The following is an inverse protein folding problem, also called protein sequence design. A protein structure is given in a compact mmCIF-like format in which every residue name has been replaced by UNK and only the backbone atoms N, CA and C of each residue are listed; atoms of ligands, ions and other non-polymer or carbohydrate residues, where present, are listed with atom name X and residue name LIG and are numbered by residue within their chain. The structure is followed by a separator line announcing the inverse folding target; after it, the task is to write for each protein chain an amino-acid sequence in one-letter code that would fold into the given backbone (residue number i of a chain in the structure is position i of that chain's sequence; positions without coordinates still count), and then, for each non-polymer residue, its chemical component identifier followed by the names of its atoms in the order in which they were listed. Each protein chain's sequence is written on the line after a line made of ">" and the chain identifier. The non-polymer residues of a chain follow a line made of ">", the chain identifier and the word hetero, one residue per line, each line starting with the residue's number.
data_IF_809318350822
#
_entry.id   IF_809318350822
#
_cell.length_a   1.000
_cell.length_b   1.000
_cell.length_c   1.000
_cell.angle_alpha   90.00
_cell.angle_beta   90.00
_cell.angle_gamma   90.00
#
_symmetry.space_group_name_H-M   'P 1'
#
loop_
_entity.id
_entity.type
_entity.pdbx_description
1 polymer ?
#
# COMPACT_ATOMS: atom_id res chain seq x y z
N UNK A 1 2.26 -14.84 -9.92
CA UNK A 1 2.55 -14.19 -10.35
C UNK A 1 1.29 -13.83 -10.18
N UNK A 2 0.69 -12.14 -9.80
CA UNK A 2 -0.44 -11.29 -9.45
C UNK A 2 -0.98 -11.15 -10.73
N UNK A 3 -2.49 -11.48 -10.49
CA UNK A 3 -3.34 -11.44 -11.68
C UNK A 3 -3.11 -10.39 -12.72
N UNK A 4 -3.00 -9.35 -11.46
CA UNK A 4 -2.40 -7.66 -12.54
C UNK A 4 -1.05 -7.89 -12.90
N UNK A 5 -1.35 -7.61 -14.32
CA UNK A 5 0.02 -7.77 -15.35
C UNK A 5 0.71 -5.72 -14.50
N UNK A 6 -0.01 -5.16 -14.28
CA UNK A 6 0.52 -3.70 -14.03
C UNK A 6 0.44 -3.64 -12.72
N UNK A 7 0.34 -4.67 -12.08
CA UNK A 7 0.42 -4.38 -10.27
C UNK A 7 1.31 -3.62 -10.24
N UNK A 8 3.04 -3.96 -9.99
CA UNK A 8 4.11 -3.52 -10.26
C UNK A 8 4.39 -1.65 -10.37
N UNK A 9 3.84 -1.44 -11.74
CA UNK A 9 3.80 -0.14 -12.15
C UNK A 9 2.33 0.90 -11.10
N UNK A 10 1.75 0.27 -11.03
CA UNK A 10 0.92 1.08 -9.56
C UNK A 10 1.57 0.89 -8.35
N UNK A 11 2.44 0.47 -8.04
CA UNK A 11 2.83 0.21 -7.15
C UNK A 11 4.29 1.95 -6.92
N UNK A 12 4.96 1.59 -8.43
CA UNK A 12 5.89 2.85 -8.41
C UNK A 12 5.09 4.00 -8.85
N UNK A 13 4.04 4.18 -9.31
CA UNK A 13 2.99 5.57 -9.29
C UNK A 13 2.41 5.75 -8.30
N UNK A 14 2.51 4.87 -7.07
CA UNK A 14 1.97 5.42 -5.91
C UNK A 14 3.18 5.64 -4.85
N UNK A 15 4.22 4.98 -4.99
CA UNK A 15 5.22 5.68 -4.41
C UNK A 15 5.86 7.03 -4.80
N UNK A 16 5.94 7.61 -6.10
CA UNK A 16 6.30 8.94 -7.09
C UNK A 16 4.71 9.85 -6.39
N UNK A 17 3.71 9.50 -5.95
CA UNK A 17 2.79 10.38 -5.44
C UNK A 17 2.46 10.15 -3.76
N UNK A 18 3.57 9.10 -2.93
CA UNK A 18 3.49 9.84 -2.13
C UNK A 18 5.16 11.10 -1.81
N UNK A 19 6.09 10.59 -2.54
CA UNK A 19 7.27 11.55 -2.54
C UNK A 19 6.50 13.11 -2.87
N UNK A 20 5.49 13.38 -3.85
CA UNK A 20 5.07 14.50 -4.20
C UNK A 20 3.97 14.91 -3.19
N UNK A 21 3.24 14.21 -2.45
CA UNK A 21 2.45 14.25 -1.31
C UNK A 21 3.27 15.00 0.20
N UNK A 22 4.39 14.64 0.46
CA UNK A 22 5.06 14.71 1.27
C UNK A 22 6.23 16.11 1.09
N UNK A 23 6.26 16.49 -0.33
CA UNK A 23 6.81 17.59 -1.01
C UNK A 23 5.71 18.64 -1.20
N UNK A 24 4.89 18.63 -1.69
CA UNK A 24 3.92 19.69 -2.37
C UNK A 24 2.50 20.09 -1.66
N UNK A 25 2.03 18.80 -0.76
CA UNK A 25 0.98 18.89 0.29
C UNK A 25 -0.51 18.60 -0.68
N UNK A 26 0.04 17.52 -1.88
CA UNK A 26 -1.20 17.19 -3.01
C UNK A 26 -2.00 16.35 -1.95
N UNK A 27 -3.43 16.34 -2.55
CA UNK A 27 -4.49 15.65 -2.24
C UNK A 27 -3.96 13.91 -2.34
N UNK A 28 -4.27 13.46 -0.82
CA UNK A 28 -4.01 12.14 -0.69
C UNK A 28 -4.96 10.80 -1.64
N UNK A 29 -6.26 11.34 -1.92
CA UNK A 29 -6.80 10.76 -2.76
C UNK A 29 -6.63 9.31 -3.47
N UNK A 30 -5.30 9.69 -4.22
CA UNK A 30 -4.93 8.50 -5.31
C UNK A 30 -4.01 7.46 -4.51
N UNK A 31 -3.62 7.89 -3.33
CA UNK A 31 -2.92 6.84 -2.21
C UNK A 31 -3.56 6.06 -1.53
N UNK A 32 -5.51 7.06 -1.43
CA UNK A 32 -6.12 6.04 -1.00
C UNK A 32 -7.28 5.03 -1.76
N UNK A 33 -6.96 5.49 -2.90
CA UNK A 33 -7.78 4.75 -3.65
C UNK A 33 -6.69 3.26 -4.10
N UNK A 34 -4.95 3.77 -4.14
CA UNK A 34 -4.49 2.45 -4.24
C UNK A 34 -4.38 1.42 -3.45
N UNK A 35 -4.68 2.27 -1.76
CA UNK A 35 -4.57 1.44 -0.77
C UNK A 35 -5.55 0.34 -0.86
N UNK A 36 -6.87 1.13 -1.35
CA UNK A 36 -8.11 0.19 -0.86
C UNK A 36 -7.98 -0.88 -2.57
N UNK A 37 -7.30 0.19 -3.83
CA UNK A 37 -6.62 -1.58 -4.86
C UNK A 37 -6.30 -2.69 -4.11
N UNK A 38 -5.02 -2.38 -3.41
CA UNK A 38 -4.20 -3.75 -2.86
C UNK A 38 -4.88 -4.31 -2.36
N UNK A 39 -6.14 -3.58 -1.03
CA UNK A 39 -6.77 -4.25 -0.21
C UNK A 39 -7.91 -5.37 -0.74
N UNK A 40 -8.51 -4.77 -1.75
CA UNK A 40 -9.25 -5.49 -2.51
C UNK A 40 -8.65 -6.84 -3.30
N UNK A 41 -7.11 -6.74 -3.73
CA UNK A 41 -6.74 -7.75 -4.35
C UNK A 41 -6.09 -9.20 -3.34
N UNK A 42 -5.57 -8.52 -2.67
CA UNK A 42 -5.48 -9.17 -1.11
C UNK A 42 -6.54 -9.94 -0.92
N UNK A 43 -7.75 -9.96 -0.79
CA UNK A 43 -8.96 -10.35 -0.03
C UNK A 43 -9.59 -11.32 -1.29
N UNK A 44 -9.37 -10.58 -2.57
CA UNK A 44 -9.81 -11.40 -3.69
C UNK A 44 -8.79 -12.61 -4.02
N UNK A 45 -7.37 -13.32 -3.37
CA UNK A 45 -6.70 -13.83 -3.42
C UNK A 45 -6.16 -13.78 -5.08
N UNK A 46 -5.93 -12.42 -5.12
CA UNK A 46 -5.46 -12.16 -6.30
C UNK A 46 -3.30 -11.65 -6.47
N UNK A 47 -3.56 -11.73 -5.52
CA UNK A 47 -2.13 -11.20 -5.62
C UNK A 47 -0.98 -12.51 -4.56
N UNK A 48 0.80 -12.43 -5.49
CA UNK A 48 1.20 -13.04 -5.53
C UNK A 48 2.38 -12.87 -3.86
N UNK A 49 2.86 -13.70 -3.41
CA UNK A 49 3.34 -13.81 -1.62
C UNK A 49 4.68 -12.88 -2.39
N UNK A 50 5.19 -12.73 -3.56
CA UNK A 50 6.32 -11.79 -3.57
C UNK A 50 6.26 -10.21 -3.74
N UNK A 51 4.61 -9.91 -3.33
CA UNK A 51 4.56 -8.56 -2.91
C UNK A 51 4.36 -8.30 -1.89
N UNK A 52 4.80 -9.56 -0.45
CA UNK A 52 4.80 -8.95 1.01
C UNK A 52 6.16 -9.46 1.08
N UNK A 53 7.59 -9.95 0.48
CA UNK A 53 8.77 -9.87 0.71
C UNK A 53 9.36 -8.19 1.21
N UNK A 54 9.85 -7.97 2.50
CA UNK A 54 10.23 -7.00 3.11
C UNK A 54 11.40 -6.26 2.24
N UNK A 55 12.03 -6.68 1.20
CA UNK A 55 12.86 -6.24 -0.15
C UNK A 55 11.94 -5.61 -1.60
N UNK A 56 10.74 -5.77 -1.45
CA UNK A 56 9.62 -5.40 -2.43
C UNK A 56 9.42 -3.67 -2.54
N UNK A 57 9.34 -3.23 -3.34
CA UNK A 57 8.83 -1.71 -3.34
C UNK A 57 7.11 -1.42 -3.02
N UNK A 58 6.77 -2.57 -2.96
CA UNK A 58 5.49 -2.86 -2.19
C UNK A 58 5.52 -2.40 -0.30
N UNK A 59 6.16 -2.93 0.05
CA UNK A 59 6.53 -3.24 1.18
C UNK A 59 7.48 -1.56 1.48
N UNK A 60 8.26 -1.17 0.79
CA UNK A 60 8.42 0.03 0.53
C UNK A 60 7.79 1.20 0.73
N UNK A 61 6.66 0.94 -0.12
CA UNK A 61 5.75 1.76 -0.11
C UNK A 61 4.55 1.75 0.92
N UNK A 62 4.29 0.81 1.61
CA UNK A 62 3.70 0.61 2.69
C UNK A 62 3.38 1.28 4.33
N UNK A 63 5.17 0.99 4.33
CA UNK A 63 5.83 1.49 5.46
C UNK A 63 6.19 3.00 5.47
N UNK A 64 6.45 3.55 3.94
CA UNK A 64 6.04 5.26 3.66
C UNK A 64 4.58 5.51 4.39
N UNK A 65 3.60 4.60 3.60
CA UNK A 65 2.25 5.43 3.53
C UNK A 65 2.15 5.29 5.35
N UNK A 66 2.65 4.07 5.95
CA UNK A 66 1.77 3.77 7.14
C UNK A 66 2.75 5.26 8.30
N UNK A 67 3.77 5.14 8.25
CA UNK A 67 4.59 6.46 8.95
C UNK A 67 3.73 7.22 8.57
N UNK A 68 3.50 7.99 7.28
CA UNK A 68 2.83 9.12 6.84
C UNK A 68 1.41 9.70 8.12
N UNK A 69 0.82 8.49 7.66
CA UNK A 69 -0.46 8.87 8.37
C UNK A 69 -0.57 8.87 9.52
N UNK A 70 0.23 8.02 10.24
CA UNK A 70 0.61 8.16 11.62
C UNK A 70 1.01 9.53 12.04
N UNK A 71 1.89 9.85 11.20
CA UNK A 71 2.22 11.28 11.52
C UNK A 71 1.01 12.16 11.62
N UNK A 72 0.23 11.94 10.93
CA UNK A 72 -0.88 12.99 10.88
C UNK A 72 -2.11 12.39 11.80
N UNK A 73 -2.34 11.09 12.08
CA UNK A 73 -2.99 10.88 13.23
C UNK A 73 -2.82 9.32 13.51
N UNK A 74 -2.01 9.48 14.54
CA UNK A 74 -1.72 8.35 15.78
C UNK A 74 -1.96 7.49 15.79
N UNK A 75 -3.67 7.70 15.74
CA UNK A 75 -4.57 6.58 16.12
C UNK A 75 -5.23 6.06 14.60
N UNK A 76 -4.74 6.36 13.30
CA UNK A 76 -4.87 5.69 11.93
C UNK A 76 -5.07 4.62 12.52
N UNK A 77 -6.11 3.60 11.43
CA UNK A 77 -6.09 2.52 11.24
C UNK A 77 -7.27 2.51 9.64
N UNK A 78 -6.96 1.10 8.62
CA UNK A 78 -7.50 0.99 7.57
C UNK A 78 -7.94 -0.27 7.17
N UNK A 79 -8.26 -0.82 6.78
CA UNK A 79 -8.19 -2.54 6.18
C UNK A 79 -7.21 -3.31 5.90
N UNK A 80 -6.37 -2.25 5.00
CA UNK A 80 -4.79 -2.79 4.89
C UNK A 80 -3.88 -2.81 5.96
N UNK A 81 -3.76 -1.89 6.76
CA UNK A 81 -3.48 -1.65 8.27
C UNK A 81 -3.72 -3.33 8.98
N UNK A 82 -5.29 -3.69 9.31
CA UNK A 82 -5.55 -4.38 9.80
C UNK A 82 -4.64 -6.00 9.17
N UNK A 83 -4.61 -6.19 7.70
CA UNK A 83 -4.23 -7.14 7.09
C UNK A 83 -2.67 -7.27 7.46
N UNK A 84 -2.06 -6.02 7.24
CA UNK A 84 -1.11 -6.05 7.49
C UNK A 84 -0.22 -6.55 8.78
N UNK A 85 -0.81 -5.75 9.58
CA UNK A 85 -0.39 -6.43 11.13
C UNK A 85 -0.60 -7.81 11.46
N UNK A 86 -1.68 -8.37 11.13
CA UNK A 86 -2.45 -9.60 11.36
C UNK A 86 -1.82 -10.83 10.59
N UNK A 87 -0.87 -9.85 9.94
CA UNK A 87 -0.35 -10.80 8.18
C UNK A 87 -0.79 -11.77 7.68
N UNK A 88 -2.38 -11.01 7.31
CA UNK A 88 -3.59 -12.30 6.95
C UNK A 88 -3.38 -12.44 5.81
N UNK A 89 -2.25 -12.07 4.84
CA UNK A 89 -1.90 -12.67 3.86
C UNK A 89 -1.44 -13.55 3.69
N UNK A 90 -1.07 -14.27 4.53
CA UNK A 90 -0.50 -15.48 4.92
C UNK A 90 -1.07 -16.87 4.37
N UNK A 91 -2.45 -16.45 4.83
CA UNK A 91 -3.79 -17.44 4.67
C UNK A 91 -3.23 -18.70 3.50
#
# INVERSE_FOLDING_TARGET
>A
LTQDSCFWAHVEEALKDLENLKQQHQCSERLEMFEGYVTKMINDGNISADVFLETSSFMEWWNKWKEYKQNQCPDWSSPLYGIMENESWKR
#
